data_IF_476670468510
#
_entry.id   IF_476670468510
#
_cell.length_a   1.000
_cell.length_b   1.000
_cell.length_c   1.000
_cell.angle_alpha   90.00
_cell.angle_beta   90.00
_cell.angle_gamma   90.00
#
_symmetry.space_group_name_H-M   'P 1'
#
loop_
_entity.id
_entity.type
_entity.pdbx_description
1 polymer ?
#
# COMPACT_ATOMS: atom_id res chain seq x y z
N UNK A 1 -0.86 8.55 1.36
CA UNK A 1 -0.15 7.92 1.90
C UNK A 1 0.96 8.66 2.30
N UNK A 2 1.23 8.79 4.06
CA UNK A 2 2.11 9.76 4.62
C UNK A 2 2.78 9.47 5.26
N UNK A 3 4.32 9.52 5.02
CA UNK A 3 5.69 8.90 6.10
C UNK A 3 5.39 9.35 7.54
N UNK A 4 4.56 10.46 7.64
CA UNK A 4 4.26 11.11 9.07
C UNK A 4 3.16 10.47 9.65
N UNK A 5 2.11 10.01 9.27
CA UNK A 5 1.08 9.21 9.96
C UNK A 5 0.78 8.00 8.86
N UNK A 6 1.33 7.14 9.64
CA UNK A 6 1.75 6.06 8.48
C UNK A 6 0.78 4.99 8.91
N UNK A 7 -0.17 5.13 9.92
CA UNK A 7 -1.63 4.65 10.38
C UNK A 7 -2.50 5.40 9.16
N UNK A 8 -2.47 6.63 8.69
CA UNK A 8 -3.46 6.83 8.52
C UNK A 8 -3.90 6.10 7.36
N UNK A 9 -5.13 6.30 6.52
CA UNK A 9 -5.66 5.40 5.21
C UNK A 9 -5.14 5.64 4.13
N UNK A 10 -4.58 4.75 2.96
CA UNK A 10 -3.70 5.21 1.75
C UNK A 10 -4.78 5.07 0.47
N UNK A 11 -5.19 6.36 -0.03
CA UNK A 11 -6.00 6.27 -0.91
C UNK A 11 -4.73 5.97 -2.02
N UNK A 12 -5.26 4.69 -3.01
CA UNK A 12 -5.00 4.30 -3.90
C UNK A 12 -5.68 4.38 -5.35
N UNK A 13 -4.95 5.24 -6.56
CA UNK A 13 -5.52 5.36 -7.78
C UNK A 13 -4.69 5.24 -8.55
N UNK A 14 -5.32 4.33 -9.73
CA UNK A 14 -4.32 4.68 -10.86
C UNK A 14 -4.71 5.49 -11.39
N UNK A 15 -3.79 6.02 -12.37
CA UNK A 15 -3.90 7.54 -13.49
C UNK A 15 -4.61 6.78 -14.36
N UNK A 16 -5.22 5.82 -14.85
CA UNK A 16 -6.43 5.76 -15.82
C UNK A 16 -8.17 5.47 -15.14
N UNK A 17 -7.94 5.75 -13.67
CA UNK A 17 -9.03 5.52 -12.73
C UNK A 17 -9.77 4.09 -12.70
N UNK A 18 -8.71 2.95 -13.15
CA UNK A 18 -9.33 1.75 -13.02
C UNK A 18 -9.25 1.47 -11.41
N UNK A 19 -8.44 1.75 -10.74
CA UNK A 19 -8.44 1.28 -9.86
C UNK A 19 -8.47 2.46 -8.98
N UNK A 20 -9.52 2.34 -7.49
CA UNK A 20 -9.88 3.66 -6.71
C UNK A 20 -10.11 2.69 -5.59
N UNK A 21 -9.29 2.30 -4.72
CA UNK A 21 -8.91 1.64 -3.77
C UNK A 21 -8.46 3.14 -2.23
N UNK A 22 -9.34 2.51 -1.32
CA UNK A 22 -8.54 2.76 -0.12
C UNK A 22 -7.69 1.52 0.69
N UNK A 23 -6.89 1.39 0.93
CA UNK A 23 -6.31 0.70 1.75
C UNK A 23 -5.98 1.82 3.46
N UNK A 24 -6.97 0.59 4.71
CA UNK A 24 -6.70 0.74 5.93
C UNK A 24 -5.44 0.07 6.92
N UNK A 25 -4.51 0.66 7.01
CA UNK A 25 -3.38 -0.17 8.16
C UNK A 25 -4.19 -0.65 9.20
N UNK A 26 -3.70 -2.13 9.42
CA UNK A 26 -3.92 -2.69 10.85
C UNK A 26 -2.82 -2.73 11.61
N UNK A 27 -1.49 -3.10 10.71
CA UNK A 27 -0.05 -3.15 11.84
C UNK A 27 1.05 -3.24 10.41
N UNK A 28 2.09 -2.59 11.19
CA UNK A 28 3.18 -3.04 10.22
C UNK A 28 4.21 -3.88 10.34
N UNK A 29 5.21 -4.74 9.41
CA UNK A 29 6.67 -5.29 9.51
C UNK A 29 7.49 -3.91 8.98
N UNK A 30 8.80 -4.23 9.86
CA UNK A 30 9.82 -3.19 9.28
C UNK A 30 11.14 -3.70 9.68
N UNK A 31 11.63 -3.70 8.22
CA UNK A 31 12.91 -4.24 8.35
C UNK A 31 13.94 -3.30 7.62
N UNK A 32 15.01 -2.96 8.23
CA UNK A 32 16.31 -2.42 7.98
C UNK A 32 17.63 -3.17 8.06
N UNK A 33 18.16 -3.13 6.73
CA UNK A 33 19.55 -3.65 6.74
C UNK A 33 20.41 -2.82 6.35
N UNK A 34 21.24 -2.12 7.07
CA UNK A 34 22.99 -1.58 6.45
C UNK A 34 23.77 -2.50 6.45
N UNK A 35 24.19 -3.09 5.64
CA UNK A 35 25.37 -2.80 4.90
C UNK A 35 26.49 -2.35 4.28
N UNK A 36 27.71 -1.97 4.51
CA UNK A 36 28.78 -0.93 4.18
C UNK A 36 28.32 -0.43 2.63
N UNK A 37 27.83 -0.88 1.38
CA UNK A 37 27.15 -0.34 0.53
C UNK A 37 26.05 -0.01 0.39
N UNK A 38 24.88 -1.17 1.27
CA UNK A 38 23.49 -1.20 0.58
C UNK A 38 22.92 -0.31 2.03
N UNK A 39 21.75 0.27 1.79
CA UNK A 39 21.36 0.86 2.91
C UNK A 39 19.73 0.66 2.17
N UNK A 40 18.96 -0.09 3.17
CA UNK A 40 17.20 -0.67 2.94
C UNK A 40 16.44 -0.68 3.52
N UNK A 41 15.39 0.55 3.35
CA UNK A 41 14.44 0.46 4.25
C UNK A 41 13.05 0.09 3.75
N UNK A 42 12.19 -1.29 4.63
CA UNK A 42 11.30 -1.81 3.74
C UNK A 42 10.49 -1.46 5.25
N UNK A 43 9.24 -0.89 4.69
CA UNK A 43 7.99 -1.18 6.09
C UNK A 43 7.05 -1.65 4.71
N UNK A 44 6.44 -2.97 5.79
CA UNK A 44 5.30 -3.04 4.63
C UNK A 44 4.21 -3.60 5.64
N UNK A 45 3.03 -2.58 4.99
CA UNK A 45 1.89 -3.01 6.11
C UNK A 45 0.69 -4.10 5.65
N UNK A 46 -0.01 -4.18 6.62
CA UNK A 46 -1.14 -4.86 6.41
C UNK A 46 -1.91 -4.85 7.12
N UNK A 47 -3.45 -4.60 6.49
CA UNK A 47 -4.03 -3.96 6.22
C UNK A 47 -5.77 -4.23 5.39
N UNK A 48 -6.66 -3.49 5.46
CA UNK A 48 -7.72 -4.14 4.33
C UNK A 48 -8.02 -3.27 3.82
N UNK A 49 -8.34 -3.52 2.18
CA UNK A 49 -8.86 -2.61 1.27
C UNK A 49 -10.46 -2.43 0.74
N UNK A 50 -10.94 -1.56 0.91
CA UNK A 50 -12.04 -0.97 0.22
C UNK A 50 -12.61 -0.56 -0.69
N UNK A 51 -13.12 -0.08 -1.60
CA UNK A 51 -13.70 0.08 -2.90
C UNK A 51 -13.96 -0.59 -3.83
N UNK A 52 -13.36 -0.20 -5.30
CA UNK A 52 -13.90 -1.01 -6.76
C UNK A 52 -12.50 -0.38 -7.42
N UNK A 53 -12.60 -1.43 -8.48
CA UNK A 53 -12.30 -1.79 -9.96
C UNK A 53 -12.91 -2.26 -11.07
N UNK A 54 -12.81 -0.89 -11.86
CA UNK A 54 -13.71 -1.02 -12.72
C UNK A 54 -13.14 -1.55 -14.34
N UNK A 55 -13.38 -2.15 -14.40
CA UNK A 55 -12.96 -3.19 -15.60
C UNK A 55 -13.59 -3.18 -16.58
N UNK A 56 -13.37 -3.47 -18.31
CA UNK A 56 -14.23 -3.15 -19.16
C UNK A 56 -15.55 -3.92 -19.18
N UNK A 57 -16.77 -3.56 -18.64
CA UNK A 57 -18.06 -4.43 -18.40
C UNK A 57 -18.04 -4.85 -17.15
N UNK A 58 -17.33 -4.69 -16.73
CA UNK A 58 -17.15 -5.70 -14.81
C UNK A 58 -16.79 -4.15 -13.85
N UNK A 59 -17.64 -3.94 -13.09
CA UNK A 59 -17.30 -3.02 -11.67
C UNK A 59 -17.24 -4.38 -10.56
N UNK A 60 -15.77 -4.35 -10.09
CA UNK A 60 -15.23 -5.50 -8.97
C UNK A 60 -15.88 -4.46 -7.90
N UNK A 61 -16.41 -4.71 -6.90
CA UNK A 61 -16.34 -4.01 -5.09
C UNK A 61 -15.18 -4.92 -4.54
N UNK A 62 -14.46 -4.04 -3.51
CA UNK A 62 -13.87 -4.91 -2.94
C UNK A 62 -14.16 -3.93 -1.52
N UNK A 63 -14.44 -4.97 -0.49
CA UNK A 63 -14.94 -4.63 0.79
C UNK A 63 -14.24 -5.51 1.40
N UNK A 64 -13.33 -4.80 2.49
CA UNK A 64 -13.15 -5.63 3.76
C UNK A 64 -11.75 -6.62 3.60
N UNK A 65 -10.91 -6.74 2.37
CA UNK A 65 -10.17 -7.37 1.43
C UNK A 65 -8.90 -7.24 2.05
N UNK A 66 -8.36 -8.27 2.77
CA UNK A 66 -7.20 -8.20 3.48
C UNK A 66 -6.27 -8.44 2.77
N UNK A 67 -5.17 -7.36 2.71
CA UNK A 67 -3.70 -7.25 2.14
C UNK A 67 -2.43 -6.64 2.90
N UNK A 68 -1.09 -6.54 1.78
CA UNK A 68 -0.52 -5.91 1.98
C UNK A 68 -0.24 -4.48 1.35
N UNK A 69 0.49 -3.31 1.65
CA UNK A 69 0.91 -2.81 1.08
C UNK A 69 2.20 -1.92 1.58
N UNK A 70 3.10 -1.70 0.83
CA UNK A 70 4.30 -1.17 1.00
C UNK A 70 4.81 0.19 0.30
N UNK A 71 5.54 0.97 1.73
CA UNK A 71 6.99 1.69 1.47
C UNK A 71 8.31 1.51 0.87
N UNK A 72 8.53 1.60 0.05
CA UNK A 72 9.89 0.85 -0.67
C UNK A 72 10.60 1.98 -1.16
N UNK A 73 11.93 1.87 -0.23
CA UNK A 73 12.87 3.00 -0.95
C UNK A 73 14.26 2.31 -0.96
N UNK A 74 14.79 2.29 -2.24
CA UNK A 74 15.79 1.81 -2.00
C UNK A 74 16.95 2.95 -2.71
N UNK A 75 18.52 2.75 -2.51
CA UNK A 75 19.16 3.30 -3.26
C UNK A 75 20.68 2.65 -2.95
N UNK A 76 21.00 2.59 -4.11
CA UNK A 76 22.54 2.16 -4.70
C UNK A 76 23.14 3.15 -5.24
#
# INVERSE_FOLDING_TARGET
FSRYLPNSPWRMQSADGIVNLRFTPMGQRKEKINALFIASNFTQHFGVFDGEIRLAGELIHVENCWGFAEDHYARW
#
